data_IF_527216112919
#
_entry.id   IF_527216112919
#
_cell.length_a   1.000
_cell.length_b   1.000
_cell.length_c   1.000
_cell.angle_alpha   90.00
_cell.angle_beta   90.00
_cell.angle_gamma   90.00
#
_symmetry.space_group_name_H-M   'P 1'
#
loop_
_entity.id
_entity.type
_entity.pdbx_description
1 polymer ?
#
# COMPACT_ATOMS: atom_id res chain seq x y z
N UNK A 1 -18.19 -4.29 -21.07
CA UNK A 1 -18.82 -3.82 -21.80
C UNK A 1 -18.83 -4.58 -23.16
N UNK A 2 -18.08 -5.37 -23.19
CA UNK A 2 -18.86 -5.91 -24.61
C UNK A 2 -20.34 -7.08 -24.36
N UNK A 3 -20.47 -7.35 -22.94
CA UNK A 3 -21.86 -8.20 -22.85
C UNK A 3 -23.09 -7.21 -23.41
N UNK A 4 -22.70 -5.75 -23.32
CA UNK A 4 -23.76 -4.89 -23.31
C UNK A 4 -23.34 -3.57 -24.88
N UNK A 5 -22.48 -4.48 -25.40
CA UNK A 5 -21.89 -3.63 -26.53
C UNK A 5 -21.57 -2.04 -26.61
N UNK A 6 -21.00 -1.71 -25.57
CA UNK A 6 -21.12 -0.46 -25.17
C UNK A 6 -19.62 -0.13 -25.62
N UNK A 7 -19.61 0.62 -26.50
CA UNK A 7 -17.73 1.89 -26.86
C UNK A 7 -18.04 3.04 -26.19
N UNK A 8 -16.91 3.81 -25.97
CA UNK A 8 -16.39 4.80 -25.19
C UNK A 8 -16.58 5.56 -27.07
N UNK A 9 -17.03 6.86 -26.35
CA UNK A 9 -17.65 7.36 -27.48
C UNK A 9 -16.44 9.20 -27.45
N UNK A 10 -16.51 9.15 -25.90
CA UNK A 10 -14.95 9.98 -25.69
C UNK A 10 -15.10 10.46 -24.20
N UNK A 11 -13.96 10.68 -23.81
CA UNK A 11 -13.77 10.55 -22.49
C UNK A 11 -12.67 12.12 -21.79
N UNK A 12 -13.35 12.26 -20.64
CA UNK A 12 -12.29 13.57 -20.13
C UNK A 12 -11.63 12.65 -19.39
N UNK A 13 -10.25 12.99 -18.87
CA UNK A 13 -9.09 12.02 -18.00
C UNK A 13 -9.46 12.64 -16.89
N UNK A 14 -8.73 12.51 -15.73
CA UNK A 14 -8.50 13.11 -14.85
C UNK A 14 -7.97 14.65 -14.49
N UNK A 15 -9.47 15.27 -13.97
CA UNK A 15 -9.48 16.59 -13.69
C UNK A 15 -9.76 16.81 -12.37
N UNK A 16 -9.82 18.09 -11.32
CA UNK A 16 -9.99 18.11 -10.34
C UNK A 16 -11.76 18.85 -10.38
N UNK A 17 -12.31 18.31 -9.65
CA UNK A 17 -13.82 19.10 -9.31
C UNK A 17 -13.62 21.08 -8.90
N UNK A 18 -14.23 21.33 -9.33
CA UNK A 18 -14.63 22.79 -8.38
C UNK A 18 -16.42 23.30 -8.61
N UNK A 19 -16.98 23.84 -8.37
CA UNK A 19 -18.08 24.63 -8.40
C UNK A 19 -17.95 25.88 -7.60
N UNK A 20 -19.03 27.19 -7.70
CA UNK A 20 -19.10 28.14 -7.31
C UNK A 20 -19.49 28.22 -5.46
N UNK A 21 -19.29 26.90 -5.36
CA UNK A 21 -20.41 26.79 -3.65
C UNK A 21 -18.96 26.97 -2.80
N UNK A 22 -19.63 27.36 -1.65
CA UNK A 22 -18.85 27.00 -0.35
C UNK A 22 -18.73 25.99 0.00
N UNK A 23 -17.95 25.07 0.75
CA UNK A 23 -17.47 23.85 1.02
C UNK A 23 -16.93 23.00 -0.10
N UNK A 24 -16.35 23.12 -0.97
CA UNK A 24 -15.88 22.32 -2.39
C UNK A 24 -15.60 21.02 -1.98
N UNK A 25 -16.11 20.36 -2.57
CA UNK A 25 -15.36 18.72 -2.28
C UNK A 25 -14.43 18.72 -3.11
N UNK A 26 -13.60 17.74 -2.47
CA UNK A 26 -11.66 17.92 -2.98
C UNK A 26 -12.16 16.66 -3.65
N UNK A 27 -12.41 16.24 -5.09
CA UNK A 27 -12.45 15.31 -5.43
C UNK A 27 -11.88 15.39 -7.03
N UNK A 28 -11.26 14.36 -7.73
CA UNK A 28 -11.10 14.26 -9.21
C UNK A 28 -12.36 13.29 -9.71
N UNK A 29 -12.34 13.92 -11.36
CA UNK A 29 -13.53 13.24 -11.67
C UNK A 29 -13.14 12.85 -13.12
N UNK A 30 -13.81 11.96 -13.96
CA UNK A 30 -13.65 11.76 -15.19
C UNK A 30 -15.35 11.41 -15.37
N UNK A 31 -14.98 12.19 -16.93
CA UNK A 31 -15.95 11.65 -17.99
C UNK A 31 -16.19 11.18 -18.83
N UNK A 32 -17.07 10.48 -18.82
CA UNK A 32 -17.10 8.79 -19.93
C UNK A 32 -18.58 8.78 -20.50
N UNK A 33 -18.37 9.55 -21.83
CA UNK A 33 -19.59 9.75 -23.00
C UNK A 33 -19.54 7.88 -23.65
N UNK A 34 -19.99 7.14 -23.78
CA UNK A 34 -21.00 5.91 -24.06
C UNK A 34 -21.72 5.74 -24.91
N UNK A 35 -21.54 5.05 -26.14
CA UNK A 35 -22.90 4.72 -27.59
C UNK A 35 -22.99 3.26 -27.53
N UNK A 36 -23.52 2.51 -27.81
CA UNK A 36 -23.84 1.16 -28.50
C UNK A 36 -23.57 0.89 -29.80
N UNK A 37 -22.97 2.38 -30.13
CA UNK A 37 -22.42 2.04 -31.97
C UNK A 37 -20.98 2.38 -31.80
N UNK A 38 -20.14 1.34 -32.55
CA UNK A 38 -19.09 1.40 -32.66
C UNK A 38 -18.47 2.77 -33.39
N UNK A 39 -18.05 3.55 -33.07
CA UNK A 39 -17.29 5.02 -33.22
C UNK A 39 -16.47 4.85 -34.08
N UNK A 40 -16.42 5.75 -35.32
CA UNK A 40 -15.25 5.79 -36.57
C UNK A 40 -14.31 6.56 -35.64
N UNK A 41 -14.20 7.02 -34.89
CA UNK A 41 -13.21 8.22 -34.22
C UNK A 41 -13.56 8.23 -32.52
N UNK A 42 -12.63 8.57 -31.89
CA UNK A 42 -12.81 8.77 -30.20
C UNK A 42 -12.69 10.19 -30.17
N UNK A 43 -13.05 10.88 -29.13
CA UNK A 43 -12.46 12.06 -28.52
C UNK A 43 -11.64 12.09 -27.39
N UNK A 44 -10.60 12.22 -27.15
CA UNK A 44 -9.73 12.50 -25.67
C UNK A 44 -9.53 13.30 -25.27
N UNK A 45 -9.98 14.16 -23.96
CA UNK A 45 -9.70 15.19 -23.44
C UNK A 45 -8.40 15.08 -22.30
N UNK A 46 -7.16 14.96 -22.85
CA UNK A 46 -5.90 15.17 -21.76
C UNK A 46 -6.08 16.62 -21.21
N UNK A 47 -5.78 16.30 -20.05
CA UNK A 47 -5.21 17.63 -19.34
C UNK A 47 -3.98 17.73 -18.68
N UNK A 48 -3.08 19.31 -18.92
CA UNK A 48 -1.22 18.98 -18.19
C UNK A 48 -1.34 19.03 -16.71
N UNK A 49 -2.45 19.91 -15.67
CA UNK A 49 -2.82 19.55 -14.53
C UNK A 49 -4.02 19.45 -14.65
N UNK A 50 -4.50 18.27 -13.47
CA UNK A 50 -6.01 18.68 -12.79
C UNK A 50 -6.77 19.71 -13.18
N UNK A 51 -6.39 21.01 -12.81
CA UNK A 51 -6.89 22.67 -13.13
C UNK A 51 -6.84 22.98 -14.24
N UNK A 52 -6.19 22.08 -15.60
CA UNK A 52 -6.02 22.67 -16.79
C UNK A 52 -7.49 22.82 -17.31
N UNK A 53 -6.89 23.62 -18.92
CA UNK A 53 -8.04 23.24 -19.46
C UNK A 53 -8.20 22.39 -20.26
N UNK A 54 -8.67 21.22 -21.09
CA UNK A 54 -8.29 20.19 -21.74
C UNK A 54 -8.13 20.42 -22.32
N UNK A 55 -7.36 19.65 -23.50
CA UNK A 55 -6.77 19.32 -24.81
C UNK A 55 -7.60 18.31 -25.44
N UNK A 56 -8.40 18.35 -26.81
CA UNK A 56 -8.82 17.23 -27.11
C UNK A 56 -7.92 16.65 -28.03
N UNK A 57 -7.81 15.33 -28.15
CA UNK A 57 -7.30 14.29 -29.41
C UNK A 57 -8.54 13.34 -29.76
N UNK A 58 -8.11 13.59 -31.49
CA UNK A 58 -8.66 12.28 -32.37
C UNK A 58 -8.02 10.78 -32.00
N UNK A 59 -8.73 9.81 -31.59
CA UNK A 59 -8.08 8.23 -31.23
C UNK A 59 -8.71 7.42 -31.52
N UNK A 60 -8.16 6.35 -32.34
CA UNK A 60 -9.02 5.24 -32.65
C UNK A 60 -9.98 4.80 -31.85
N UNK A 61 -9.25 4.16 -30.23
CA UNK A 61 -10.21 3.78 -29.37
C UNK A 61 -9.80 4.62 -27.87
N UNK A 62 -10.41 4.36 -27.18
CA UNK A 62 -10.43 4.78 -26.26
C UNK A 62 -10.82 3.40 -25.18
N UNK A 63 -9.52 3.12 -24.33
CA UNK A 63 -9.47 1.56 -23.35
C UNK A 63 -10.22 2.44 -22.06
N UNK A 64 -10.51 1.01 -21.18
CA UNK A 64 -11.14 0.95 -20.14
C UNK A 64 -10.24 2.12 -18.73
N UNK A 65 -8.97 2.53 -19.42
CA UNK A 65 -8.39 2.95 -18.26
C UNK A 65 -8.42 4.12 -18.69
N UNK A 66 -8.96 5.10 -19.97
CA UNK A 66 -9.56 6.22 -20.70
C UNK A 66 -8.29 6.64 -21.34
N UNK A 67 -7.42 5.96 -21.80
CA UNK A 67 -6.34 6.07 -22.59
C UNK A 67 -6.75 5.74 -23.66
N UNK A 68 -5.41 6.00 -25.05
CA UNK A 68 -5.46 5.50 -26.47
C UNK A 68 -4.66 4.10 -26.55
N UNK A 69 -5.44 2.81 -27.06
CA UNK A 69 -4.91 1.61 -27.20
C UNK A 69 -5.66 0.54 -26.96
N UNK A 70 -5.62 -0.80 -26.80
CA UNK A 70 -6.62 -1.36 -26.94
C UNK A 70 -7.22 -2.02 -26.08
N UNK A 71 -8.17 -2.69 -25.59
CA UNK A 71 -9.36 -2.57 -24.84
C UNK A 71 -8.71 -3.75 -23.76
N UNK A 72 -8.13 -3.75 -23.18
CA UNK A 72 -7.33 -5.03 -22.30
C UNK A 72 -7.47 -4.80 -21.32
N UNK A 73 -7.72 -5.25 -19.90
CA UNK A 73 -8.29 -5.15 -18.40
C UNK A 73 -7.44 -6.05 -17.89
N UNK A 74 -6.61 -5.26 -16.78
CA UNK A 74 -6.14 -6.17 -15.67
C UNK A 74 -6.79 -6.26 -14.48
N UNK A 75 -6.82 -7.92 -14.49
CA UNK A 75 -7.74 -8.56 -13.54
C UNK A 75 -7.13 -8.66 -11.98
N UNK A 76 -7.26 -8.37 -11.03
CA UNK A 76 -6.62 -8.80 -9.53
C UNK A 76 -7.02 -10.24 -9.83
N UNK A 77 -5.47 -10.29 -9.30
CA UNK A 77 -4.42 -12.25 -9.47
C UNK A 77 -4.20 -11.92 -7.54
N UNK A 78 -4.83 -13.23 -7.37
CA UNK A 78 -3.85 -13.96 -5.94
C UNK A 78 -2.62 -14.19 -6.14
N UNK A 79 -2.48 -14.78 -6.76
CA UNK A 79 -0.68 -14.92 -7.09
C UNK A 79 -0.29 -14.83 -8.40
N UNK A 80 1.40 -14.14 -8.31
CA UNK A 80 2.30 -13.65 -9.26
C UNK A 80 1.79 -14.22 -10.95
N UNK A 81 1.84 -13.62 -12.05
CA UNK A 81 1.84 -14.30 -13.27
C UNK A 81 2.74 -15.07 -13.62
N UNK A 82 4.14 -14.76 -13.13
CA UNK A 82 5.27 -15.77 -12.82
C UNK A 82 5.48 -15.73 -11.56
N UNK A 83 6.39 -17.33 -11.44
CA UNK A 83 6.74 -17.39 -10.20
C UNK A 83 7.96 -16.56 -9.74
N UNK A 84 7.40 -16.12 -8.40
CA UNK A 84 8.36 -14.63 -8.10
C UNK A 84 7.75 -15.20 -6.60
N UNK A 85 8.69 -14.34 -5.82
CA UNK A 85 8.50 -14.03 -4.08
C UNK A 85 7.02 -13.20 -3.79
N UNK A 86 6.39 -13.98 -2.66
CA UNK A 86 5.24 -13.40 -2.66
C UNK A 86 5.42 -11.69 -1.81
N UNK A 87 4.78 -11.44 -2.55
CA UNK A 87 4.60 -9.95 -1.97
C UNK A 87 3.32 -9.88 -0.75
N UNK A 88 3.13 -9.71 0.52
CA UNK A 88 2.48 -9.86 1.43
C UNK A 88 1.91 -8.01 1.69
N UNK A 89 0.89 -8.20 2.28
CA UNK A 89 0.57 -6.71 3.08
C UNK A 89 0.82 -6.65 4.72
N UNK A 90 1.75 -5.77 5.25
CA UNK A 90 1.89 -5.82 6.76
C UNK A 90 0.87 -5.86 7.82
N UNK A 91 1.80 -6.02 8.71
CA UNK A 91 0.49 -5.98 9.92
C UNK A 91 0.16 -5.06 10.60
N UNK A 92 -1.55 -5.68 10.71
CA UNK A 92 -2.27 -4.72 10.96
C UNK A 92 -3.12 -4.67 12.34
N UNK A 93 -2.48 -3.75 13.25
CA UNK A 93 -2.60 -3.76 14.42
C UNK A 93 -4.27 -4.15 15.03
N UNK A 94 -5.42 -2.90 14.21
CA UNK A 94 -6.51 -3.13 14.74
C UNK A 94 -7.13 -2.85 16.14
N UNK A 95 -6.65 -1.65 16.80
CA UNK A 95 -5.70 -1.47 18.44
C UNK A 95 -6.57 -0.49 18.92
N UNK A 96 -6.97 0.57 18.50
CA UNK A 96 -7.17 1.65 18.36
C UNK A 96 -6.29 2.75 18.95
N UNK A 97 -5.13 2.29 18.61
CA UNK A 97 -3.91 3.04 18.51
C UNK A 97 -2.96 3.04 19.87
N UNK A 98 -3.97 1.53 20.57
CA UNK A 98 -3.02 1.42 21.34
C UNK A 98 -1.25 0.45 22.26
N UNK A 99 -1.30 0.13 21.37
CA UNK A 99 0.01 -0.75 21.43
C UNK A 99 0.97 0.38 19.93
N UNK A 100 0.98 1.36 19.87
CA UNK A 100 1.48 2.36 18.91
C UNK A 100 1.88 3.03 19.94
N UNK A 101 3.09 3.11 20.12
CA UNK A 101 3.48 4.51 20.96
C UNK A 101 4.26 5.71 19.94
N UNK A 102 4.39 6.88 20.60
CA UNK A 102 5.16 8.07 20.34
C UNK A 102 6.36 7.82 20.98
N UNK A 103 7.57 8.60 20.45
CA UNK A 103 9.15 8.34 21.32
C UNK A 103 8.56 8.64 22.81
N UNK A 104 7.95 9.53 23.14
CA UNK A 104 7.20 10.12 24.42
C UNK A 104 6.72 9.58 25.22
N UNK A 105 5.83 8.35 24.48
CA UNK A 105 5.05 7.38 25.55
C UNK A 105 6.24 6.12 25.50
N UNK A 106 6.90 6.10 24.52
CA UNK A 106 7.88 5.17 24.96
C UNK A 106 9.04 5.38 26.22
N UNK A 107 9.56 6.50 25.93
CA UNK A 107 10.25 6.90 26.85
C UNK A 107 9.83 7.22 28.53
N UNK A 108 8.80 7.22 28.62
CA UNK A 108 8.21 7.56 29.40
C UNK A 108 7.58 5.67 30.20
N UNK A 109 7.51 5.26 29.34
CA UNK A 109 7.02 3.76 29.97
C UNK A 109 8.64 3.28 29.78
N UNK A 110 9.38 3.35 29.49
CA UNK A 110 10.83 2.74 29.60
C UNK A 110 11.93 3.14 31.00
N UNK A 111 11.46 4.51 31.08
CA UNK A 111 12.04 5.42 32.48
C UNK A 111 11.41 4.70 33.69
N UNK A 112 10.19 4.14 33.18
CA UNK A 112 9.52 3.66 35.18
C UNK A 112 9.89 1.96 34.87
N UNK A 113 9.83 1.26 34.11
CA UNK A 113 9.60 -0.17 32.97
C UNK A 113 10.52 -0.79 32.38
N UNK A 114 12.24 -0.64 32.66
CA UNK A 114 12.86 -0.83 31.67
C UNK A 114 12.83 -2.31 31.09
N UNK A 115 12.38 -3.02 31.89
CA UNK A 115 12.02 -4.16 31.11
C UNK A 115 11.33 -4.59 30.08
N UNK A 116 10.30 -3.79 29.56
CA UNK A 116 9.43 -3.57 28.38
C UNK A 116 10.29 -3.22 27.35
N UNK A 117 11.39 -3.32 27.81
CA UNK A 117 12.64 -2.80 26.54
C UNK A 117 12.63 -4.33 25.11
N UNK A 118 12.21 -5.24 26.07
CA UNK A 118 12.40 -6.17 24.88
C UNK A 118 10.67 -6.77 24.01
N UNK A 119 9.94 -5.88 24.69
CA UNK A 119 8.69 -6.05 23.88
C UNK A 119 8.25 -4.37 23.07
N UNK A 120 9.36 -3.72 23.08
CA UNK A 120 9.12 -2.39 22.20
C UNK A 120 10.17 -2.38 21.08
N UNK A 121 9.11 -2.63 19.80
CA UNK A 121 10.00 -2.51 18.68
C UNK A 121 9.34 -1.18 17.81
N UNK A 122 10.99 -1.05 16.83
CA UNK A 122 10.07 0.10 15.86
C UNK A 122 9.12 0.18 14.70
N UNK A 123 8.23 0.72 14.58
CA UNK A 123 6.84 0.44 14.05
C UNK A 123 7.00 1.64 12.47
N UNK A 124 6.76 0.77 11.54
CA UNK A 124 6.87 1.75 10.12
C UNK A 124 5.86 1.82 9.58
N UNK A 125 5.15 3.04 8.90
CA UNK A 125 3.49 3.05 8.34
C UNK A 125 4.09 3.30 6.92
N UNK A 126 3.78 3.96 5.75
CA UNK A 126 4.16 4.51 4.95
C UNK A 126 4.59 5.79 4.79
N UNK A 127 4.16 6.37 5.91
CA UNK A 127 4.38 7.73 6.16
C UNK A 127 5.55 8.13 7.11
N UNK A 128 5.86 7.46 8.07
CA UNK A 128 7.12 7.26 9.56
C UNK A 128 8.13 6.75 7.80
N UNK A 129 8.51 6.03 7.26
CA UNK A 129 9.14 5.24 6.11
C UNK A 129 9.87 6.61 5.18
N UNK A 130 8.64 7.11 4.34
CA UNK A 130 8.75 8.31 3.57
C UNK A 130 9.06 9.44 4.09
N UNK A 131 8.73 9.88 5.39
CA UNK A 131 9.18 11.26 6.18
C UNK A 131 10.13 11.04 6.85
N UNK A 132 11.06 9.36 7.68
CA UNK A 132 11.88 9.04 8.16
C UNK A 132 11.22 9.56 9.39
N UNK A 133 10.13 9.33 10.13
CA UNK A 133 9.37 10.00 11.60
C UNK A 133 9.63 8.78 12.27
N UNK A 134 9.68 8.51 13.54
CA UNK A 134 9.60 7.54 14.43
C UNK A 134 8.67 6.96 14.98
N UNK A 135 8.15 6.27 15.15
CA UNK A 135 7.13 5.40 15.92
C UNK A 135 7.43 3.78 16.28
N UNK A 136 6.96 3.26 17.45
CA UNK A 136 7.20 2.21 17.94
C UNK A 136 5.73 1.70 18.07
N UNK A 137 6.24 0.76 18.21
CA UNK A 137 4.99 -0.66 19.04
C UNK A 137 5.09 -1.65 20.26
N UNK A 138 4.28 -1.80 20.89
CA UNK A 138 4.38 -2.85 21.93
C UNK A 138 4.07 -4.21 21.13
N UNK A 139 5.24 -5.16 20.95
CA UNK A 139 5.04 -6.51 19.82
C UNK A 139 5.22 -7.13 20.88
N UNK A 140 4.02 -7.92 21.18
CA UNK A 140 3.72 -8.76 22.28
C UNK A 140 3.05 -10.17 22.10
N UNK A 141 3.52 -10.60 21.08
CA UNK A 141 3.13 -12.16 20.64
C UNK A 141 4.35 -12.89 21.00
N UNK A 142 3.73 -13.71 22.43
CA UNK A 142 4.34 -15.09 22.46
C UNK A 142 4.49 -14.60 24.09
N UNK A 143 4.05 -13.21 24.27
CA UNK A 143 4.77 -13.01 26.06
C UNK A 143 3.77 -13.59 27.09
N UNK A 144 4.46 -14.28 27.90
CA UNK A 144 3.38 -14.70 29.06
C UNK A 144 2.65 -13.77 29.85
N UNK A 145 1.58 -13.91 30.02
CA UNK A 145 0.45 -13.33 31.10
C UNK A 145 0.79 -12.47 32.06
N UNK A 146 1.87 -13.93 32.68
CA UNK A 146 2.32 -13.58 33.94
C UNK A 146 3.36 -12.19 34.05
N UNK A 147 4.09 -11.82 32.75
CA UNK A 147 5.43 -10.83 32.35
C UNK A 147 4.23 -9.55 32.05
N UNK A 148 3.00 -9.75 31.36
CA UNK A 148 2.56 -8.47 31.09
C UNK A 148 1.50 -7.81 31.94
N UNK A 149 1.36 -8.67 33.03
CA UNK A 149 0.61 -8.00 34.62
C UNK A 149 1.67 -7.24 35.36
N UNK A 150 2.88 -8.08 34.89
CA UNK A 150 4.20 -7.19 36.14
C UNK A 150 4.24 -5.69 35.47
N UNK A 151 3.91 -5.45 34.80
CA UNK A 151 3.72 -3.79 34.25
C UNK A 151 2.99 -3.56 33.55
N UNK A 152 1.85 -2.85 34.73
CA UNK A 152 0.54 -2.09 34.62
C UNK A 152 0.34 -1.21 33.54
N UNK A 153 1.66 -0.94 32.80
CA UNK A 153 0.67 0.34 32.07
C UNK A 153 0.89 -0.63 30.42
N UNK A 154 1.61 -1.65 30.34
CA UNK A 154 1.17 -2.43 29.13
C UNK A 154 0.21 -2.89 29.28
N UNK A 155 -0.35 -3.69 30.53
CA UNK A 155 -1.76 -4.22 30.58
C UNK A 155 -2.63 -3.16 30.44
N UNK A 156 -2.50 -2.09 30.71
CA UNK A 156 -3.57 -1.29 30.76
C UNK A 156 -3.76 -1.02 29.05
N UNK A 157 -3.36 -0.70 28.71
CA UNK A 157 -3.66 -0.83 26.70
C UNK A 157 -3.94 -1.90 26.02
N UNK A 158 -3.24 -3.19 26.68
CA UNK A 158 -3.89 -4.70 26.45
C UNK A 158 -5.27 -4.39 26.47
N UNK A 159 -5.68 -3.95 27.62
CA UNK A 159 -7.08 -4.32 27.90
C UNK A 159 -8.15 -3.23 27.80
N UNK A 160 -7.52 -1.86 27.13
CA UNK A 160 -8.00 -1.01 26.21
C UNK A 160 -8.01 -1.50 24.29
N UNK A 161 -7.29 -2.13 24.29
CA UNK A 161 -7.50 -3.02 22.89
C UNK A 161 -8.60 -3.89 22.87
N UNK A 162 -8.47 -4.86 24.26
CA UNK A 162 -9.79 -5.31 24.04
C UNK A 162 -11.12 -4.84 24.05
N UNK A 163 -11.45 -3.34 25.13
CA UNK A 163 -12.38 -3.19 25.21
C UNK A 163 -12.97 -2.55 23.20
N UNK A 164 -11.85 -1.94 22.79
CA UNK A 164 -12.10 -1.22 21.09
C UNK A 164 -12.41 -2.17 20.22
N UNK A 165 -11.97 -3.49 20.39
CA UNK A 165 -12.33 -4.75 19.83
C UNK A 165 -13.30 -5.16 19.91
N UNK A 166 -13.73 -5.35 20.92
CA UNK A 166 -15.44 -5.80 21.85
C UNK A 166 -16.49 -5.05 21.11
N UNK A 167 -16.10 -3.50 20.58
CA UNK A 167 -16.68 -2.52 20.85
C UNK A 167 -17.16 -2.51 18.84
N UNK A 168 -16.71 -3.28 18.63
CA UNK A 168 -16.65 -3.35 16.74
C UNK A 168 -17.77 -3.99 15.93
N UNK A 169 -18.23 -3.49 15.03
CA UNK A 169 -19.27 -4.13 14.53
C UNK A 169 -19.06 -5.26 13.96
N UNK A 170 -17.77 -4.85 13.32
CA UNK A 170 -17.44 -6.71 12.50
C UNK A 170 -17.00 -7.85 13.67
N UNK A 171 -17.48 -9.43 13.12
CA UNK A 171 -17.30 -10.24 13.83
C UNK A 171 -16.09 -10.73 13.88
N UNK A 172 -14.93 -10.82 13.09
CA UNK A 172 -13.91 -10.86 13.01
C UNK A 172 -13.01 -10.07 14.17
N UNK A 173 -13.08 -8.43 13.84
CA UNK A 173 -12.31 -8.41 15.13
C UNK A 173 -12.89 -8.16 16.50
N UNK A 174 -14.02 -8.27 16.88
CA UNK A 174 -14.71 -9.22 18.22
C UNK A 174 -14.19 -9.98 18.44
N UNK A 175 -13.92 -11.31 17.29
CA UNK A 175 -12.98 -12.28 17.89
C UNK A 175 -11.77 -12.08 18.25
N UNK A 176 -11.00 -11.42 17.59
CA UNK A 176 -9.83 -10.79 18.32
C UNK A 176 -9.65 -9.84 19.28
N UNK A 177 -10.90 -9.90 20.18
CA UNK A 177 -10.55 -9.24 21.62
C UNK A 177 -10.50 -10.64 22.54
N UNK A 178 -9.93 -11.70 22.04
CA UNK A 178 -9.85 -12.69 22.85
C UNK A 178 -8.38 -12.67 22.82
N UNK A 179 -8.03 -12.48 21.98
CA UNK A 179 -6.19 -11.91 22.04
C UNK A 179 -6.26 -10.43 21.95
N UNK A 180 -5.90 -9.96 22.68
CA UNK A 180 -5.90 -8.31 22.51
C UNK A 180 -4.39 -7.60 22.49
N UNK A 181 -3.23 -8.55 23.12
CA UNK A 181 -2.04 -8.62 22.99
C UNK A 181 -1.28 -8.66 21.78
N UNK A 182 -1.88 -9.40 20.84
CA UNK A 182 -1.73 -9.63 19.62
C UNK A 182 -2.29 -8.87 18.39
N UNK A 183 -1.93 -8.69 17.24
CA UNK A 183 -1.74 -7.87 15.97
C UNK A 183 -3.41 -8.76 15.31
N UNK A 184 -4.22 -7.72 15.00
CA UNK A 184 -5.21 -8.54 14.82
C UNK A 184 -4.83 -9.15 13.31
N UNK A 185 -3.43 -8.93 12.38
CA UNK A 185 -3.12 -9.52 11.55
C UNK A 185 -1.77 -9.45 11.38
N UNK A 186 -1.05 -10.56 11.68
CA UNK A 186 0.18 -10.18 11.78
C UNK A 186 1.59 -11.15 10.50
N UNK A 187 2.32 -10.27 9.88
CA UNK A 187 2.93 -10.79 8.86
C UNK A 187 4.29 -10.41 8.55
N UNK A 188 4.72 -10.01 9.39
CA UNK A 188 6.17 -9.94 10.16
C UNK A 188 7.10 -10.85 9.43
N UNK A 189 7.86 -10.97 9.31
CA UNK A 189 8.79 -12.29 8.68
C UNK A 189 9.91 -11.96 9.38
N UNK A 190 10.45 -13.05 9.62
CA UNK A 190 12.27 -13.76 10.42
C UNK A 190 13.16 -13.26 9.84
N UNK A 191 13.35 -12.76 8.64
CA UNK A 191 14.55 -12.41 7.67
C UNK A 191 14.31 -10.77 7.67
N UNK A 192 15.57 -10.30 7.14
CA UNK A 192 15.27 -9.17 6.26
C UNK A 192 14.13 -9.52 4.88
N UNK A 193 13.57 -8.01 4.82
CA UNK A 193 12.69 -8.14 3.79
C UNK A 193 12.56 -6.41 3.00
N UNK A 194 12.14 -6.28 1.97
CA UNK A 194 11.84 -5.21 1.09
C UNK A 194 10.32 -4.30 1.67
N UNK A 195 10.70 -3.83 2.32
CA UNK A 195 9.03 -2.11 2.51
C UNK A 195 8.75 -2.05 1.02
N UNK A 196 7.61 -1.83 0.54
CA UNK A 196 6.89 -1.08 -0.46
C UNK A 196 5.40 -0.13 -0.24
N UNK A 197 5.74 1.40 0.46
CA UNK A 197 4.69 1.90 0.88
C UNK A 197 3.27 1.82 0.35
N UNK A 198 2.00 1.52 0.43
CA UNK A 198 0.83 1.43 -0.01
C UNK A 198 0.66 2.43 -1.15
N UNK A 199 0.88 4.08 -0.30
CA UNK A 199 0.52 5.44 -0.36
C UNK A 199 1.95 6.09 -0.56
N UNK A 200 1.75 6.56 -1.69
CA UNK A 200 3.04 7.35 -2.15
C UNK A 200 2.81 8.82 -2.92
N UNK A 201 3.11 9.83 -2.81
CA UNK A 201 2.62 11.15 -3.47
C UNK A 201 3.06 10.61 -5.42
N UNK A 202 2.20 10.91 -6.12
CA UNK A 202 2.06 10.85 -7.68
C UNK A 202 3.17 12.00 -7.93
N UNK A 203 3.95 12.95 -7.32
CA UNK A 203 5.06 14.16 -8.39
C UNK A 203 6.21 13.43 -8.06
N UNK A 204 6.41 12.27 -7.11
CA UNK A 204 7.61 11.28 -7.32
C UNK A 204 7.55 10.58 -8.69
N UNK A 205 8.72 10.16 -9.69
CA UNK A 205 9.14 9.90 -10.16
C UNK A 205 9.37 8.24 -10.15
N UNK A 206 9.54 7.74 -8.39
CA UNK A 206 10.18 6.38 -8.18
C UNK A 206 9.59 6.31 -6.61
N UNK A 207 8.20 5.23 -6.22
CA UNK A 207 7.70 5.05 -4.87
C UNK A 207 9.22 4.49 -4.33
N UNK A 208 9.24 5.61 -3.05
CA UNK A 208 10.41 5.19 -2.23
C UNK A 208 10.30 3.79 -1.37
N UNK A 209 11.18 2.98 -2.04
CA UNK A 209 11.12 1.42 -0.92
C UNK A 209 12.21 0.96 -0.46
N UNK A 210 12.38 0.24 0.66
CA UNK A 210 13.43 0.31 1.87
C UNK A 210 13.90 -1.06 1.61
N UNK A 211 15.03 -1.45 2.34
CA UNK A 211 15.47 -2.38 2.85
C UNK A 211 15.26 -2.93 4.48
N UNK A 212 14.71 -3.60 5.04
CA UNK A 212 14.62 -3.08 6.74
C UNK A 212 14.62 -4.65 6.94
N UNK A 213 15.24 -4.55 8.15
CA UNK A 213 15.58 -5.66 9.16
C UNK A 213 14.04 -6.36 9.94
N UNK A 214 14.14 -7.56 10.35
CA UNK A 214 13.00 -8.08 11.05
C UNK A 214 12.67 -7.59 12.54
N UNK A 215 13.35 -6.61 12.78
CA UNK A 215 13.12 -6.13 14.24
C UNK A 215 11.89 -5.38 14.12
N UNK A 216 12.23 -4.17 13.03
CA UNK A 216 11.34 -3.51 12.60
C UNK A 216 9.91 -3.78 11.83
N UNK A 217 8.74 -3.57 12.45
CA UNK A 217 7.70 -4.03 12.44
C UNK A 217 7.11 -3.46 11.49
N UNK A 218 6.48 -3.59 10.37
CA UNK A 218 6.13 -2.86 9.09
C UNK A 218 4.55 -3.30 9.29
N UNK A 219 4.06 -1.96 9.18
CA UNK A 219 1.96 -1.39 8.97
C UNK A 219 1.52 -2.11 8.29
N UNK A 220 0.35 -2.35 8.28
CA UNK A 220 -0.53 -2.45 6.91
C UNK A 220 -0.82 -1.68 5.98
N UNK A 221 0.15 -0.45 6.36
CA UNK A 221 -0.34 0.45 5.13
C UNK A 221 1.34 0.54 4.36
N UNK A 222 2.08 -0.73 4.50
CA UNK A 222 2.77 -1.18 3.47
C UNK A 222 2.88 -2.55 3.12
N UNK A 223 3.72 -2.84 1.63
CA UNK A 223 3.70 -4.02 1.62
C UNK A 223 5.07 -4.69 1.66
N UNK A 224 5.24 -5.89 2.29
CA UNK A 224 6.02 -6.34 2.62
C UNK A 224 6.71 -7.60 1.54
N UNK A 225 8.22 -7.84 1.09
CA UNK A 225 8.57 -8.92 0.27
C UNK A 225 9.83 -9.64 1.14
N UNK A 226 9.42 -10.97 1.68
CA UNK A 226 10.88 -11.63 2.75
C UNK A 226 11.16 -12.25 1.54
N UNK A 227 11.84 -11.83 0.45
CA UNK A 227 13.23 -12.21 -0.29
C UNK A 227 14.33 -10.89 -0.43
N UNK A 228 15.35 -10.84 0.33
CA UNK A 228 16.31 -9.81 0.50
C UNK A 228 16.94 -10.04 -0.96
N UNK A 229 16.60 -9.31 -2.51
CA UNK A 229 16.99 -9.64 -3.24
C UNK A 229 16.92 -8.13 -4.03
N UNK A 230 18.58 -7.69 -3.90
CA UNK A 230 18.69 -6.40 -5.18
C UNK A 230 18.43 -6.66 -6.22
N UNK A 231 17.61 -7.74 -7.23
CA UNK A 231 17.34 -7.73 -8.30
C UNK A 231 16.09 -6.94 -8.13
N UNK A 232 15.27 -7.69 -7.11
CA UNK A 232 13.48 -7.65 -7.52
C UNK A 232 13.83 -6.04 -6.62
N UNK A 233 14.56 -5.41 -5.81
CA UNK A 233 14.65 -4.27 -5.36
C UNK A 233 14.73 -3.08 -6.41
N UNK A 234 15.80 -4.00 -7.87
CA UNK A 234 16.11 -3.19 -8.59
C UNK A 234 15.37 -2.98 -9.77
N UNK A 235 14.29 -3.92 -9.64
CA UNK A 235 13.55 -4.00 -11.36
C UNK A 235 12.11 -3.33 -10.55
N UNK A 236 11.86 -3.57 -8.91
CA UNK A 236 10.41 -2.60 -8.54
C UNK A 236 10.93 -0.85 -8.38
N UNK A 237 12.33 -0.51 -8.25
CA UNK A 237 12.64 0.76 -8.68
C UNK A 237 12.98 0.97 -10.12
N UNK A 238 12.86 -0.11 -11.03
CA UNK A 238 12.64 0.27 -12.33
C UNK A 238 11.55 1.46 -13.04
N UNK A 239 12.02 2.17 -13.76
CA UNK A 239 11.36 3.07 -15.06
C UNK A 239 10.10 2.22 -15.15
N UNK A 240 10.23 1.15 -16.02
CA UNK A 240 9.22 -0.10 -15.73
C UNK A 240 8.02 -0.18 -15.01
N UNK A 241 8.46 -0.43 -14.13
CA UNK A 241 7.71 -1.38 -13.01
C UNK A 241 6.69 0.14 -12.64
N UNK A 242 7.28 1.32 -12.27
CA UNK A 242 6.84 2.84 -12.06
C UNK A 242 5.58 2.92 -13.26
N UNK A 243 5.91 2.77 -14.41
CA UNK A 243 4.98 3.01 -15.18
C UNK A 243 3.85 2.07 -15.43
N UNK A 244 4.34 0.69 -15.09
CA UNK A 244 3.24 -0.56 -14.61
C UNK A 244 2.72 0.08 -13.54
N UNK A 245 2.52 0.82 -12.48
CA UNK A 245 2.02 1.04 -10.94
C UNK A 245 0.89 2.23 -11.55
N UNK A 246 1.89 3.00 -12.11
CA UNK A 246 1.08 4.44 -12.67
C UNK A 246 -0.31 4.12 -13.69
N UNK A 247 -0.30 2.86 -14.11
CA UNK A 247 -1.09 2.43 -15.23
C UNK A 247 -2.06 1.67 -14.35
N UNK A 248 -2.04 0.56 -13.74
CA UNK A 248 -2.81 -0.66 -13.15
C UNK A 248 -3.09 -0.31 -12.18
N UNK A 249 -2.83 0.08 -11.15
CA UNK A 249 -2.54 0.75 -9.84
C UNK A 249 -4.07 1.38 -9.48
N UNK A 250 -4.36 1.52 -7.65
CA UNK A 250 -4.55 2.82 -7.43
C UNK A 250 -4.69 3.94 -7.57
N UNK A 251 -5.53 4.69 -7.36
CA UNK A 251 -5.25 6.04 -6.70
C UNK A 251 -5.92 6.58 -5.58
N UNK A 252 -5.24 7.07 -4.60
CA UNK A 252 -5.90 8.01 -3.92
C UNK A 252 -5.89 9.06 -4.02
N UNK A 253 -7.01 9.85 -4.23
CA UNK A 253 -7.33 10.82 -4.66
C UNK A 253 -5.96 10.68 -6.43
N UNK A 254 -4.92 11.85 -6.33
CA UNK A 254 -4.20 11.70 -7.42
C UNK A 254 -2.80 10.29 -7.03
N UNK A 255 -2.71 10.41 -5.65
CA UNK A 255 -1.42 9.77 -5.09
C UNK A 255 -1.36 8.44 -5.68
N UNK A 256 -0.21 7.57 -5.55
CA UNK A 256 0.07 6.42 -6.07
C UNK A 256 -1.08 5.38 -5.09
N UNK A 257 -1.60 4.32 -4.97
CA UNK A 257 -1.77 3.35 -4.30
C UNK A 257 -1.70 2.08 -4.81
N UNK A 258 -0.49 1.44 -4.07
CA UNK A 258 0.47 0.06 -3.95
C UNK A 258 -1.02 -0.79 -4.21
N UNK A 259 -0.58 -1.75 -4.57
CA UNK A 259 -1.24 -3.24 -4.36
C UNK A 259 -0.66 -4.35 -5.15
N UNK A 260 -0.33 -5.12 -4.04
CA UNK A 260 -0.12 -6.73 -4.22
C UNK A 260 -0.34 -7.57 -5.47
N UNK A 261 -1.89 -7.32 -5.29
CA UNK A 261 -2.98 -8.13 -5.98
C UNK A 261 -3.07 -7.59 -7.71
N UNK A 262 -2.96 -6.28 -7.84
CA UNK A 262 -3.27 -5.53 -8.92
C UNK A 262 -1.92 -5.21 -9.44
N UNK A 263 -0.96 -4.35 -9.00
CA UNK A 263 0.14 -4.50 -9.87
C UNK A 263 1.28 -5.32 -9.66
N UNK A 264 2.02 -5.57 -8.74
CA UNK A 264 2.87 -6.72 -8.26
C UNK A 264 2.83 -8.28 -8.93
N UNK A 265 1.37 -8.70 -8.66
CA UNK A 265 0.92 -9.97 -9.37
C UNK A 265 0.28 -10.04 -10.62
N UNK A 266 0.18 -8.86 -11.31
CA UNK A 266 -0.31 -9.11 -12.59
C UNK A 266 1.44 -8.12 -13.73
N UNK A 267 2.48 -7.86 -12.73
CA UNK A 267 3.68 -7.05 -13.34
C UNK A 267 4.05 -8.26 -14.86
N UNK A 268 4.27 -7.56 -15.92
CA UNK A 268 4.98 -8.52 -16.56
C UNK A 268 6.35 -8.83 -16.03
N UNK A 269 6.86 -9.30 -15.92
CA UNK A 269 8.13 -9.45 -15.39
C UNK A 269 9.40 -9.83 -16.17
N UNK A 270 10.01 -9.01 -16.17
CA UNK A 270 11.40 -9.85 -17.47
C UNK A 270 12.14 -11.50 -17.32
N UNK A 271 12.16 -11.72 -18.65
CA UNK A 271 12.70 -12.91 -18.54
C UNK A 271 14.37 -12.51 -18.19
N UNK A 272 14.72 -13.03 -17.23
CA UNK A 272 15.92 -12.66 -16.81
C UNK A 272 16.73 -14.35 -16.47
N UNK A 273 17.86 -14.79 -17.84
CA UNK A 273 18.34 -15.91 -17.45
C UNK A 273 18.88 -15.40 -15.71
N UNK A 274 19.01 -16.71 -15.12
CA UNK A 274 19.59 -16.39 -13.55
C UNK A 274 21.11 -16.58 -13.98
N UNK A 275 21.64 -15.98 -14.81
CA UNK A 275 23.01 -16.00 -14.36
C UNK A 275 23.22 -14.84 -13.08
N UNK A 276 23.88 -16.22 -12.00
CA UNK A 276 24.16 -15.32 -10.78
C UNK A 276 25.37 -13.70 -10.94
N UNK A 277 24.94 -12.58 -10.58
CA UNK A 277 25.72 -12.08 -10.43
C UNK A 277 27.06 -12.61 -9.63
N UNK A 278 27.93 -12.58 -10.52
CA UNK A 278 29.35 -12.77 -9.53
C UNK A 278 29.68 -11.90 -9.20
N UNK A 279 30.14 -12.00 -7.97
CA UNK A 279 30.29 -11.18 -6.52
C UNK A 279 31.79 -10.80 -7.67
N UNK A 280 32.14 -10.05 -7.35
CA UNK A 280 33.15 -8.91 -8.11
C UNK A 280 33.69 -9.04 -6.76
N UNK A 281 34.79 -9.74 -6.25
CA UNK A 281 36.51 -9.92 -5.41
C UNK A 281 36.51 -11.52 -4.94
N UNK A 282 36.33 -12.64 -5.92
CA UNK A 282 37.44 -13.41 -5.42
C UNK A 282 38.74 -13.21 -6.76
N UNK A 283 39.39 -12.83 -6.81
CA UNK A 283 40.68 -13.35 -7.85
C UNK A 283 41.44 -12.96 -6.63
#
# INVERSE_FOLDING_TARGET
MDRMRLHIRFAHRTFKWSNEARGKAAVHCVIVGMTSTAPASCRLFDYDSPTAEPHETSVKNINPYLSSGASIVVLKRSKPLVERPVMRCGSKPSDGGHLILTVDERDQLLASYPAATAWIRPFIGSEEFINGTKRWCLWLDGVAPGELRAVRPVMDRVNAVRAFREASSAEPTRRAALTPSRFFFVSQPRTEYILVPEVSSERRHYVPIGWMSPEVISSNKNYIIAAPSLWIFGLLQSAMHMRWLATVGGRLESRFQYSASMVYNNFPWPELALEPLSRPGEG
#
